data_IF_857609978004
#
_entry.id   IF_857609978004
#
_cell.length_a   1.000
_cell.length_b   1.000
_cell.length_c   1.000
_cell.angle_alpha   90.00
_cell.angle_beta   90.00
_cell.angle_gamma   90.00
#
_symmetry.space_group_name_H-M   'P 1'
#
loop_
_entity.id
_entity.type
_entity.pdbx_description
1 polymer ?
#
# COMPACT_ATOMS: atom_id res chain seq x y z
N UNK A 1 -6.62 14.09 7.52
CA UNK A 1 -7.22 13.07 7.09
C UNK A 1 -8.08 12.58 7.79
N UNK A 2 -9.18 12.07 7.99
CA UNK A 2 -9.87 11.06 8.95
C UNK A 2 -9.27 9.73 8.74
N UNK A 3 -9.70 9.10 9.78
CA UNK A 3 -9.36 7.55 9.71
C UNK A 3 -9.25 6.63 8.77
N UNK A 4 -10.60 6.74 8.22
CA UNK A 4 -11.29 6.08 6.97
C UNK A 4 -10.32 6.60 5.51
N UNK A 5 -10.54 7.96 5.51
CA UNK A 5 -9.57 8.61 4.50
C UNK A 5 -7.63 8.14 4.17
N UNK A 6 -7.48 7.66 5.53
CA UNK A 6 -6.00 7.32 5.52
C UNK A 6 -5.76 5.53 5.08
N UNK A 7 -7.06 5.10 5.90
CA UNK A 7 -6.71 3.50 5.61
C UNK A 7 -6.98 3.46 3.79
N UNK A 8 -7.77 4.09 3.07
CA UNK A 8 -8.14 4.04 1.51
C UNK A 8 -7.29 4.60 0.94
N UNK A 9 -6.14 5.46 1.48
CA UNK A 9 -4.67 5.69 0.96
C UNK A 9 -3.91 4.74 0.80
N UNK A 10 -4.26 4.17 2.15
CA UNK A 10 -3.15 3.14 2.57
C UNK A 10 -3.60 1.43 1.82
N UNK A 11 -4.56 1.09 1.43
CA UNK A 11 -5.06 0.32 0.61
C UNK A 11 -4.97 0.56 -0.91
N UNK A 12 -4.67 1.88 -1.65
CA UNK A 12 -4.39 1.75 -2.54
C UNK A 12 -2.44 2.10 -2.93
N UNK A 13 -2.14 2.29 -1.61
CA UNK A 13 -0.56 2.16 -2.03
C UNK A 13 -0.46 0.62 -1.89
N UNK A 14 -1.42 -0.55 -1.00
CA UNK A 14 -0.99 -1.98 -1.31
C UNK A 14 -1.14 -2.51 -2.75
N UNK A 15 -2.45 -1.99 -2.67
CA UNK A 15 -2.67 -2.70 -4.29
C UNK A 15 -1.32 -2.11 -5.64
N UNK A 16 -1.08 -1.19 -5.36
CA UNK A 16 0.08 -0.21 -6.33
C UNK A 16 1.39 -1.15 -6.02
N UNK A 17 1.59 -1.19 -4.73
CA UNK A 17 2.84 -2.21 -4.44
C UNK A 17 2.64 -3.98 -5.16
N UNK A 18 1.68 -4.10 -4.44
CA UNK A 18 1.51 -5.45 -5.18
C UNK A 18 1.40 -5.60 -6.69
N UNK A 19 0.72 -4.30 -7.83
CA UNK A 19 1.14 -4.77 -9.12
C UNK A 19 2.61 -4.26 -9.52
N UNK A 20 3.36 -3.63 -8.41
CA UNK A 20 4.52 -3.14 -9.05
C UNK A 20 5.09 -5.01 -8.87
N UNK A 21 5.20 -5.45 -8.07
CA UNK A 21 5.51 -6.74 -7.78
C UNK A 21 4.73 -7.77 -8.90
N UNK A 22 4.02 -7.24 -10.21
CA UNK A 22 3.37 -8.21 -10.72
C UNK A 22 2.19 -9.62 -10.27
N UNK A 23 1.88 -9.18 -8.77
CA UNK A 23 1.11 -10.26 -8.09
C UNK A 23 -0.41 -9.58 -8.60
N UNK A 24 -1.01 -8.68 -8.93
CA UNK A 24 -1.80 -8.51 -9.56
C UNK A 24 -1.92 -7.90 -11.20
N UNK A 25 -2.44 -7.70 -11.56
CA UNK A 25 -2.88 -7.49 -12.95
C UNK A 25 -3.02 -5.77 -13.13
N UNK A 26 -2.70 -5.03 -13.91
CA UNK A 26 -3.13 -3.45 -14.09
C UNK A 26 -4.57 -3.47 -14.01
N UNK A 27 -5.32 -3.86 -15.07
CA UNK A 27 -7.01 -4.00 -14.48
C UNK A 27 -7.51 -4.20 -13.34
N UNK A 28 -6.75 -5.48 -12.27
CA UNK A 28 -7.47 -5.56 -10.71
C UNK A 28 -7.30 -3.85 -10.17
N UNK A 29 -5.53 -3.62 -10.60
CA UNK A 29 -5.27 -2.29 -9.84
C UNK A 29 -6.23 -1.49 -9.72
N UNK A 30 -6.38 -0.83 -11.18
CA UNK A 30 -7.37 0.08 -11.79
C UNK A 30 -8.97 -0.32 -11.46
N UNK A 31 -9.04 -1.27 -11.15
CA UNK A 31 -11.05 -1.36 -10.56
C UNK A 31 -10.58 -1.47 -8.66
N UNK A 32 -9.23 -1.53 -8.52
CA UNK A 32 -9.17 -1.21 -6.87
C UNK A 32 -9.78 0.38 -6.68
N UNK A 33 -8.38 1.17 -7.42
CA UNK A 33 -8.13 2.49 -7.39
C UNK A 33 -9.76 2.99 -7.91
N UNK A 34 -10.07 2.48 -9.12
CA UNK A 34 -11.19 3.35 -9.95
C UNK A 34 -12.74 2.93 -8.40
N UNK A 35 -12.75 1.82 -7.80
CA UNK A 35 -13.90 1.64 -6.68
C UNK A 35 -13.89 2.69 -5.58
N UNK A 36 -12.37 2.88 -5.19
CA UNK A 36 -12.16 3.82 -4.17
C UNK A 36 -12.49 5.46 -4.77
N UNK A 37 -12.33 5.76 -5.68
CA UNK A 37 -12.76 6.83 -6.62
C UNK A 37 -14.35 7.49 -6.32
N UNK A 38 -14.85 6.35 -7.19
CA UNK A 38 -16.46 6.07 -7.17
C UNK A 38 -16.84 6.44 -5.98
N UNK A 39 -16.81 5.91 -4.85
CA UNK A 39 -17.47 5.75 -3.15
C UNK A 39 -16.62 6.95 -2.44
N UNK A 40 -16.22 8.33 -3.50
CA UNK A 40 -15.55 9.43 -3.11
C UNK A 40 -14.54 9.55 -2.19
N UNK A 41 -13.53 8.06 -1.77
CA UNK A 41 -12.90 7.98 -0.64
C UNK A 41 -11.12 8.58 -1.47
N UNK A 42 -9.96 9.41 -0.77
CA UNK A 42 -9.21 9.45 -1.63
C UNK A 42 -7.87 8.26 -1.60
N UNK A 43 -7.59 8.21 -2.54
CA UNK A 43 -6.69 7.10 -3.38
C UNK A 43 -4.78 7.69 -3.19
N UNK A 44 -4.79 8.89 -2.67
CA UNK A 44 -3.76 9.46 -3.08
C UNK A 44 -3.69 10.78 -2.55
N UNK A 45 -2.73 11.20 -1.29
CA UNK A 45 -2.34 12.60 -0.94
C UNK A 45 -1.10 12.98 -1.26
N UNK A 46 -0.89 14.51 -2.09
CA UNK A 46 0.56 15.46 -2.39
C UNK A 46 1.19 15.32 -1.57
N UNK A 47 0.88 15.50 -0.19
CA UNK A 47 1.34 15.70 0.90
C UNK A 47 1.89 14.32 1.79
N UNK A 48 1.95 13.35 1.12
CA UNK A 48 2.45 12.05 1.80
C UNK A 48 3.00 11.57 0.57
N UNK A 49 4.50 11.86 0.85
CA UNK A 49 5.45 11.21 -0.45
C UNK A 49 6.28 10.11 0.18
N UNK A 50 7.07 9.48 -0.72
CA UNK A 50 7.68 7.93 -0.27
C UNK A 50 8.48 8.50 1.07
N UNK A 51 8.95 9.14 1.62
CA UNK A 51 9.28 9.18 2.79
C UNK A 51 8.50 9.32 3.66
N UNK A 52 7.57 10.22 4.07
CA UNK A 52 6.53 10.40 4.60
C UNK A 52 5.98 8.94 4.96
N UNK A 53 5.07 7.99 3.51
CA UNK A 53 4.78 6.64 4.29
C UNK A 53 6.01 5.98 4.71
N UNK A 54 6.85 5.70 4.30
CA UNK A 54 8.05 4.93 4.78
C UNK A 54 8.17 5.36 6.36
N UNK A 55 8.64 6.35 6.80
CA UNK A 55 7.87 6.58 8.79
C UNK A 55 6.40 5.88 8.65
N UNK A 56 5.93 5.77 8.36
CA UNK A 56 4.40 5.55 9.15
C UNK A 56 4.48 4.23 8.96
N UNK A 57 4.76 3.14 7.87
CA UNK A 57 5.00 1.99 7.47
C UNK A 57 5.83 1.72 8.77
N UNK A 58 7.12 2.29 9.15
CA UNK A 58 8.30 2.10 10.58
C UNK A 58 7.59 2.00 11.27
N UNK A 59 6.56 3.10 11.62
CA UNK A 59 5.82 3.02 13.10
C UNK A 59 4.90 2.02 13.24
N UNK A 60 4.59 1.07 12.28
CA UNK A 60 3.21 -0.08 12.53
C UNK A 60 3.76 -0.85 13.31
N UNK A 61 2.71 -1.35 14.33
CA UNK A 61 3.17 -2.64 15.24
C UNK A 61 3.34 -4.33 14.85
N UNK A 62 2.95 -4.13 13.53
CA UNK A 62 3.28 -5.53 13.06
C UNK A 62 4.82 -5.59 12.63
N UNK A 63 5.58 -4.47 12.40
CA UNK A 63 7.01 -4.64 11.92
C UNK A 63 7.38 -5.14 12.96
N UNK A 64 8.79 -6.57 13.00
CA UNK A 64 9.48 -6.69 13.92
C UNK A 64 10.85 -6.67 13.31
N UNK A 65 12.19 -5.86 14.14
CA UNK A 65 13.64 -5.79 13.93
C UNK A 65 14.06 -4.88 12.84
N UNK A 66 12.94 -3.93 12.70
CA UNK A 66 12.76 -2.58 11.90
C UNK A 66 12.65 -3.30 10.57
N UNK A 67 12.06 -4.45 10.25
CA UNK A 67 11.96 -4.84 8.64
C UNK A 67 9.95 -4.78 9.00
N UNK A 68 9.79 -4.11 7.61
CA UNK A 68 8.16 -3.56 7.39
C UNK A 68 7.44 -5.03 6.78
N UNK A 69 6.36 -5.19 7.58
CA UNK A 69 5.40 -6.23 7.42
C UNK A 69 4.29 -5.66 6.38
N UNK A 70 3.93 -5.67 5.20
CA UNK A 70 2.74 -5.74 4.61
C UNK A 70 1.66 -6.52 4.62
N UNK A 71 0.57 -5.82 4.16
CA UNK A 71 -0.63 -7.02 3.84
C UNK A 71 -0.82 -6.90 2.45
N UNK A 72 -0.31 -7.85 1.52
CA UNK A 72 -0.51 -7.90 0.00
C UNK A 72 -1.51 -8.32 -0.55
N UNK A 73 -1.88 -8.12 -2.22
CA UNK A 73 -2.32 -8.72 -3.03
C UNK A 73 -1.82 -10.04 -3.79
N UNK A 74 -2.20 -10.93 -4.12
CA UNK A 74 -2.49 -11.96 -4.86
C UNK A 74 -3.41 -12.19 -5.95
N UNK A 75 -4.80 -11.49 -5.69
CA UNK A 75 -5.70 -11.52 -6.57
C UNK A 75 -6.72 -10.19 -5.72
N UNK A 76 -7.17 -9.81 -6.48
CA UNK A 76 -8.90 -9.25 -5.64
C UNK A 76 -9.55 -10.49 -4.88
N UNK A 77 -9.62 -10.43 -3.71
CA UNK A 77 -10.38 -11.26 -2.64
C UNK A 77 -8.89 -12.40 -1.81
N UNK A 78 -8.02 -12.05 -2.26
CA UNK A 78 -6.67 -13.02 -1.96
C UNK A 78 -5.49 -12.53 -1.32
N UNK A 79 -5.59 -11.29 0.36
CA UNK A 79 -4.23 -11.09 0.55
C UNK A 79 -2.99 -12.24 1.14
N UNK A 80 -2.33 -11.83 1.13
CA UNK A 80 -0.83 -12.53 1.66
C UNK A 80 0.23 -11.44 2.72
N UNK A 81 0.56 -12.16 3.58
CA UNK A 81 1.44 -11.36 4.43
C UNK A 81 2.75 -11.52 3.89
N UNK A 82 3.31 -10.25 3.43
CA UNK A 82 4.22 -9.70 3.03
C UNK A 82 5.25 -9.36 4.07
N UNK A 83 6.86 -10.50 4.31
CA UNK A 83 7.64 -10.31 5.69
C UNK A 83 8.58 -9.57 5.74
N UNK A 84 9.58 -8.89 6.22
CA UNK A 84 10.72 -8.60 6.28
C UNK A 84 11.68 -7.88 5.08
N UNK A 85 10.21 -6.52 4.76
CA UNK A 85 10.98 -6.02 3.76
C UNK A 85 11.79 -4.87 4.74
N UNK A 86 12.70 -4.80 3.81
CA UNK A 86 14.00 -3.79 4.08
C UNK A 86 13.66 -2.67 3.66
N UNK A 87 14.24 -1.29 4.02
CA UNK A 87 14.29 0.17 3.43
C UNK A 87 13.96 0.24 2.09
N UNK A 88 15.25 -0.68 1.59
CA UNK A 88 15.86 -0.12 -0.19
C UNK A 88 14.64 -1.04 -0.79
N UNK A 89 14.11 -1.66 -0.53
CA UNK A 89 13.03 -2.65 -1.14
C UNK A 89 11.49 -1.83 -1.41
N UNK A 90 11.65 -1.22 0.03
CA UNK A 90 9.76 -0.04 0.44
C UNK A 90 10.38 0.91 -0.18
N UNK A 91 11.34 1.57 -0.57
CA UNK A 91 12.08 2.81 -1.35
C UNK A 91 11.87 2.55 -2.95
N UNK A 92 12.26 1.16 -3.33
CA UNK A 92 12.23 0.89 -4.25
C UNK A 92 10.84 0.61 -4.81
N UNK A 93 10.05 0.42 -4.01
CA UNK A 93 8.44 0.34 -4.44
C UNK A 93 8.03 1.12 -4.22
N UNK A 94 8.01 2.33 -3.74
CA UNK A 94 7.07 3.54 -3.46
C UNK A 94 7.96 4.43 -4.86
N UNK A 95 8.93 4.83 -5.25
CA UNK A 95 9.35 5.06 -6.46
C UNK A 95 9.13 4.75 -7.58
#
# INVERSE_FOLDING_TARGET
LTHGEAISIGMAFAAKISYKIKNITEFEYNKIVGHLKIIGLPHHDKRINSNKIYKLMQSDKKNTEEKINLVLLKKIGQAYFERGLDKERIKKLLN
#
